data_IF_074030380132
#
_entry.id   IF_074030380132
#
_cell.length_a   1.000
_cell.length_b   1.000
_cell.length_c   1.000
_cell.angle_alpha   90.00
_cell.angle_beta   90.00
_cell.angle_gamma   90.00
#
_symmetry.space_group_name_H-M   'P 1'
#
loop_
_entity.id
_entity.type
_entity.pdbx_description
1 polymer ?
#
# COMPACT_ATOMS: atom_id res chain seq x y z
N UNK A 1 -10.58 -8.21 4.26
CA UNK A 1 -10.51 -6.97 3.51
C UNK A 1 -8.79 -7.33 2.93
N UNK A 2 -8.89 -6.73 1.51
CA UNK A 2 -7.40 -6.41 0.89
C UNK A 2 -7.39 -5.41 0.97
N UNK A 3 -5.89 -4.79 1.07
CA UNK A 3 -5.93 -3.10 1.25
C UNK A 3 -4.65 -3.86 0.73
N UNK A 4 -4.52 -2.90 -0.71
CA UNK A 4 -4.02 -2.45 -1.58
C UNK A 4 -3.17 -0.91 -2.24
N UNK A 5 -1.58 -1.44 -1.79
CA UNK A 5 -0.74 0.19 -2.04
C UNK A 5 0.01 -0.20 -3.59
N UNK A 6 0.05 1.56 -4.24
CA UNK A 6 0.76 1.14 -5.20
C UNK A 6 1.46 2.79 -4.85
N UNK A 7 2.64 3.11 -4.79
CA UNK A 7 3.66 4.09 -4.49
C UNK A 7 4.66 4.32 -5.19
N UNK A 8 4.84 3.83 -6.14
CA UNK A 8 6.21 3.27 -7.25
C UNK A 8 5.82 4.38 -7.95
N UNK A 9 4.88 5.03 -8.56
CA UNK A 9 5.04 6.46 -9.13
C UNK A 9 5.05 7.88 -8.29
N UNK A 10 6.71 8.69 -8.38
CA UNK A 10 6.57 9.78 -7.63
C UNK A 10 5.30 10.76 -7.50
N UNK A 11 4.49 10.66 -8.71
CA UNK A 11 3.25 12.00 -8.59
C UNK A 11 2.20 11.66 -7.72
N UNK A 12 1.78 10.26 -7.38
CA UNK A 12 0.48 9.25 -7.06
C UNK A 12 0.76 8.43 -6.59
N UNK A 13 -0.26 8.33 -5.09
CA UNK A 13 -0.39 7.39 -4.09
C UNK A 13 -1.59 6.86 -4.54
N UNK A 14 -1.47 5.70 -4.79
CA UNK A 14 -2.85 5.01 -4.77
C UNK A 14 -2.76 3.86 -3.30
N UNK A 15 -4.32 3.78 -2.89
CA UNK A 15 -4.74 3.08 -1.91
C UNK A 15 -5.81 2.07 -2.62
N UNK A 16 -6.42 1.00 -2.50
CA UNK A 16 -7.35 0.39 -2.68
C UNK A 16 -7.84 -0.42 -1.60
N UNK A 17 -9.32 -0.65 -1.36
CA UNK A 17 -10.02 -1.93 -0.45
C UNK A 17 -10.24 -3.03 -1.56
N UNK A 18 -10.25 -4.16 -1.10
CA UNK A 18 -11.07 -4.85 -2.17
C UNK A 18 -11.46 -6.12 -1.11
N UNK A 19 -12.90 -6.24 -1.19
CA UNK A 19 -13.61 -7.30 -0.09
C UNK A 19 -13.11 -8.66 -1.35
N UNK A 20 -12.99 -9.68 -0.36
CA UNK A 20 -12.73 -11.34 -0.77
C UNK A 20 -14.22 -11.94 -0.95
N UNK A 21 -15.23 -11.39 -0.19
CA UNK A 21 -16.38 -12.04 -0.55
C UNK A 21 -17.36 -11.73 -1.34
N UNK A 22 -17.54 -10.63 -2.06
CA UNK A 22 -18.36 -9.78 -2.51
C UNK A 22 -17.77 -9.30 -3.66
N UNK A 23 -16.35 -9.69 -4.21
CA UNK A 23 -15.85 -8.94 -5.56
C UNK A 23 -15.85 -7.81 -5.41
N UNK A 24 -16.39 -6.78 -4.81
CA UNK A 24 -16.36 -5.21 -4.46
C UNK A 24 -14.96 -4.61 -4.55
N UNK A 25 -14.50 -4.16 -5.33
CA UNK A 25 -13.25 -3.47 -5.35
C UNK A 25 -13.40 -1.24 -5.07
N UNK A 26 -12.98 -0.96 -3.84
CA UNK A 26 -13.07 0.15 -3.65
C UNK A 26 -11.39 1.08 -3.79
N UNK A 27 -11.48 2.03 -4.66
CA UNK A 27 -10.18 2.82 -4.62
C UNK A 27 -10.29 4.28 -4.47
N UNK A 28 -8.98 4.50 -3.85
CA UNK A 28 -8.84 6.01 -3.69
C UNK A 28 -7.19 6.59 -4.42
N UNK A 29 -7.20 7.38 -5.07
CA UNK A 29 -6.27 7.86 -5.83
C UNK A 29 -5.82 9.27 -5.39
N UNK A 30 -4.72 9.29 -4.27
CA UNK A 30 -4.08 10.54 -4.62
C UNK A 30 -3.06 11.03 -5.44
N UNK A 31 -3.61 12.53 -6.23
CA UNK A 31 -2.51 13.13 -6.80
C UNK A 31 -1.40 14.06 -6.19
N UNK A 32 -0.43 14.42 -6.23
CA UNK A 32 0.19 15.46 -6.15
C UNK A 32 -0.33 16.26 -5.19
N UNK A 33 -0.29 16.30 -4.05
CA UNK A 33 -0.29 17.70 -2.86
C UNK A 33 1.11 17.22 -1.91
N UNK A 34 1.15 15.47 -1.36
CA UNK A 34 1.53 15.08 -0.39
C UNK A 34 3.10 14.15 -0.57
N UNK A 35 3.65 14.27 -1.84
CA UNK A 35 3.85 12.60 -1.99
C UNK A 35 3.92 11.32 -1.23
N UNK A 36 5.05 10.52 -1.01
CA UNK A 36 4.82 9.45 -0.08
C UNK A 36 4.23 9.79 1.40
N UNK A 37 4.32 11.24 2.04
CA UNK A 37 3.53 11.13 3.51
C UNK A 37 2.10 11.38 2.82
N UNK A 38 1.48 11.06 1.78
CA UNK A 38 -0.12 10.88 1.81
C UNK A 38 -0.80 10.06 2.09
N UNK A 39 0.47 8.84 1.96
CA UNK A 39 -0.03 7.11 2.11
C UNK A 39 -0.73 7.05 3.66
N UNK A 40 -0.46 7.16 4.28
CA UNK A 40 -1.12 6.73 5.96
C UNK A 40 -2.57 7.56 5.77
N UNK A 41 -2.33 8.74 5.80
CA UNK A 41 -3.57 10.01 5.84
C UNK A 41 -4.68 8.94 4.80
N UNK A 42 -4.19 8.91 3.38
CA UNK A 42 -5.22 8.00 2.12
C UNK A 42 -6.18 6.52 2.25
N UNK A 43 -4.79 5.80 3.25
CA UNK A 43 -5.40 4.76 3.83
C UNK A 43 -6.22 4.69 5.44
N UNK A 44 -6.16 5.69 5.88
CA UNK A 44 -7.18 6.20 7.08
C UNK A 44 -8.78 6.35 6.30
N UNK A 45 -8.35 7.18 5.47
CA UNK A 45 -9.42 8.08 4.49
C UNK A 45 -10.30 7.14 3.94
N UNK A 46 -9.47 6.10 3.37
CA UNK A 46 -10.29 5.00 2.35
C UNK A 46 -11.08 4.15 3.29
N UNK A 47 -10.41 3.46 4.59
CA UNK A 47 -11.31 3.14 5.43
C UNK A 47 -12.20 3.70 5.94
N UNK A 48 -12.45 4.90 6.58
CA UNK A 48 -13.36 5.70 6.97
C UNK A 48 -14.57 5.78 6.36
N UNK A 49 -14.15 6.11 5.10
CA UNK A 49 -15.20 6.11 4.06
C UNK A 49 -16.05 5.11 3.86
N UNK A 50 -15.77 3.96 4.38
CA UNK A 50 -16.09 2.61 3.91
C UNK A 50 -16.27 2.26 5.58
N UNK A 51 -16.52 2.58 6.31
CA UNK A 51 -17.08 2.31 7.68
C UNK A 51 -15.97 1.25 8.07
N UNK A 52 -14.77 1.31 8.00
CA UNK A 52 -14.05 -0.06 8.60
C UNK A 52 -12.95 0.45 9.38
N UNK A 53 -12.86 -0.49 9.85
CA UNK A 53 -11.28 -0.42 10.88
C UNK A 53 -10.22 -0.65 10.20
N UNK A 54 -8.92 -0.65 11.08
CA UNK A 54 -7.49 -0.88 10.42
C UNK A 54 -7.69 -2.54 10.60
N UNK A 55 -8.61 -3.14 11.58
CA UNK A 55 -8.47 -4.40 12.28
C UNK A 55 -9.11 -5.20 11.00
N UNK A 56 -10.08 -4.74 10.21
CA UNK A 56 -10.69 -5.46 9.33
C UNK A 56 -10.07 -5.84 7.86
N UNK A 57 -8.54 -5.48 8.03
CA UNK A 57 -7.60 -6.23 7.06
C UNK A 57 -6.92 -6.96 7.28
N UNK A 58 -7.50 -8.21 6.56
CA UNK A 58 -7.24 -9.25 6.06
C UNK A 58 -5.92 -9.68 5.36
N UNK A 59 -5.32 -8.80 4.52
CA UNK A 59 -4.61 -9.29 3.50
C UNK A 59 -3.60 -7.73 2.84
N UNK A 60 -2.56 -7.61 2.81
CA UNK A 60 -1.97 -6.57 2.36
C UNK A 60 -1.53 -6.54 1.34
N UNK A 61 -1.48 -5.91 -0.09
CA UNK A 61 -1.05 -5.74 -1.57
C UNK A 61 -0.73 -5.21 -1.53
N UNK A 62 1.42 -4.89 -1.98
CA UNK A 62 1.85 -3.97 -1.82
C UNK A 62 2.71 -3.84 -3.59
N UNK A 63 2.83 -3.00 -4.23
CA UNK A 63 3.40 -2.86 -5.70
C UNK A 63 5.16 -2.79 -5.40
N UNK A 64 5.95 -3.55 -5.45
CA UNK A 64 7.40 -4.17 -4.70
C UNK A 64 8.27 -2.71 -5.55
N UNK A 65 7.99 -2.69 -6.92
CA UNK A 65 8.31 -1.52 -7.98
C UNK A 65 8.71 -2.70 -8.95
N UNK A 66 9.40 -2.52 -10.27
CA UNK A 66 10.10 -1.32 -10.08
C UNK A 66 9.83 0.15 -9.87
N UNK A 67 10.41 1.16 -8.93
CA UNK A 67 9.67 2.32 -9.43
C UNK A 67 10.80 3.04 -8.26
N UNK A 68 9.89 4.56 -8.08
CA UNK A 68 10.68 5.76 -7.74
C UNK A 68 11.31 5.13 -5.99
N UNK A 69 12.54 5.70 -5.89
CA UNK A 69 12.97 5.08 -4.86
C UNK A 69 12.49 5.60 -3.52
N UNK A 70 12.25 7.01 -3.51
CA UNK A 70 11.33 7.33 -1.92
C UNK A 70 9.94 7.06 -2.05
N UNK A 71 9.49 6.81 -3.28
CA UNK A 71 7.62 6.20 -3.51
C UNK A 71 8.04 4.64 -2.80
N UNK A 72 8.75 3.76 -3.70
CA UNK A 72 8.89 2.27 -3.48
C UNK A 72 9.13 1.89 -1.88
N UNK A 73 10.02 2.66 -1.58
CA UNK A 73 10.35 2.12 -0.32
C UNK A 73 9.70 2.49 1.22
N UNK A 74 8.98 3.32 0.74
CA UNK A 74 7.59 4.31 1.49
C UNK A 74 6.71 3.11 1.35
N UNK A 75 5.74 2.79 0.20
CA UNK A 75 5.11 2.02 0.23
C UNK A 75 5.49 0.59 0.64
N UNK A 76 6.64 -0.04 0.40
CA UNK A 76 6.90 -1.13 1.02
C UNK A 76 6.94 -1.72 2.51
N UNK A 77 7.68 -0.38 3.22
CA UNK A 77 7.91 -0.46 4.33
C UNK A 77 6.78 -0.22 5.07
N UNK A 78 5.59 0.39 4.80
CA UNK A 78 4.30 0.49 5.65
C UNK A 78 3.25 -0.80 5.63
N UNK A 79 3.28 -1.04 4.01
CA UNK A 79 2.72 -2.76 4.37
C UNK A 79 3.34 -3.65 4.96
N UNK A 80 5.11 -3.58 4.93
CA UNK A 80 5.51 -4.77 5.95
C UNK A 80 4.97 -4.79 7.38
N UNK A 81 5.16 -3.32 8.10
CA UNK A 81 5.04 -2.60 9.42
C UNK A 81 3.66 -2.73 9.33
N UNK A 82 2.68 -2.72 8.72
CA UNK A 82 1.03 -3.01 8.48
C UNK A 82 0.89 -4.62 8.95
N UNK A 83 1.10 -5.64 8.34
CA UNK A 83 1.58 -6.74 8.11
C UNK A 83 1.95 -7.56 9.47
N UNK A 84 2.93 -6.77 10.07
CA UNK A 84 3.43 -7.07 11.07
C UNK A 84 2.74 -6.36 12.45
N UNK A 85 2.11 -5.53 12.51
CA UNK A 85 1.24 -5.17 13.24
C UNK A 85 -0.21 -5.62 13.61
N UNK A 86 -0.94 -6.15 12.51
CA UNK A 86 -1.92 -7.26 12.17
C UNK A 86 -1.87 -8.67 11.80
N UNK A 87 -0.64 -8.93 11.87
CA UNK A 87 -0.24 -10.47 11.62
C UNK A 87 -0.87 -10.87 10.56
N UNK A 88 -0.78 -10.51 9.74
CA UNK A 88 -1.23 -10.55 7.87
C UNK A 88 -0.04 -11.36 7.10
N UNK A 89 -0.80 -11.70 5.91
CA UNK A 89 0.35 -11.52 5.06
C UNK A 89 0.63 -10.45 3.98
N UNK A 90 1.59 -10.35 3.62
CA UNK A 90 2.01 -9.06 2.44
C UNK A 90 2.49 -9.80 1.31
N UNK A 91 1.93 -9.80 0.22
CA UNK A 91 1.99 -9.85 -1.16
C UNK A 91 2.02 -11.72 -1.12
N UNK A 92 0.83 -12.38 -0.15
CA UNK A 92 0.73 -13.86 -0.03
C UNK A 92 1.54 -14.27 0.79
N UNK A 93 2.54 -13.56 1.61
CA UNK A 93 3.94 -14.39 2.62
C UNK A 93 3.58 -13.32 3.98
N UNK A 94 3.03 -14.70 5.09
CA UNK A 94 3.35 -14.05 6.29
C UNK A 94 4.41 -14.14 6.76
N UNK A 95 4.76 -13.14 7.71
CA UNK A 95 6.10 -13.34 8.54
C UNK A 95 7.85 -13.01 7.17
N UNK A 96 7.68 -13.26 6.62
CA UNK A 96 8.41 -12.39 5.16
C UNK A 96 8.60 -11.08 4.85
N UNK A 97 9.27 -10.19 4.63
CA UNK A 97 9.39 -9.14 4.24
C UNK A 97 9.60 -8.67 3.07
N UNK A 98 8.45 -7.93 2.53
CA UNK A 98 8.77 -7.34 1.08
C UNK A 98 10.17 -6.62 0.74
N UNK A 99 10.91 -6.66 -0.64
CA UNK A 99 11.72 -6.17 -0.59
C UNK A 99 11.49 -4.82 -1.71
N UNK A 100 11.89 -4.01 -1.72
CA UNK A 100 11.29 -2.79 -2.77
C UNK A 100 12.43 -3.02 -3.77
N UNK A 101 11.64 -2.95 -5.02
CA UNK A 101 12.67 -2.76 -6.16
C UNK A 101 12.53 -1.52 -7.05
N UNK A 102 13.87 -0.83 -7.41
CA UNK A 102 13.82 0.34 -7.72
C UNK A 102 14.09 0.91 -9.36
N UNK A 103 13.73 1.76 -9.73
CA UNK A 103 13.96 1.85 -11.18
C UNK A 103 15.26 2.19 -11.63
N UNK A 104 15.95 1.75 -12.21
CA UNK A 104 17.20 2.38 -12.76
C UNK A 104 17.18 3.32 -12.76
N UNK A 105 18.47 4.04 -12.32
CA UNK A 105 18.98 5.07 -12.48
C UNK A 105 19.88 5.53 -13.19
N UNK A 106 19.54 6.55 -13.71
CA UNK A 106 20.95 7.13 -15.12
C UNK A 106 22.37 6.47 -14.49
N UNK A 107 23.05 6.25 -13.56
CA UNK A 107 23.85 6.35 -12.84
C UNK A 107 24.29 4.47 -12.50
N UNK A 108 23.36 3.15 -13.20
CA UNK A 108 23.05 2.29 -12.39
C UNK A 108 23.73 1.37 -14.28
#
# INVERSE_FOLDING_TARGET
MILKIDTTNTNEVKVGLVSAKDGIQKKLTVKRKFGSQALLPAIVKILKKNNLQISDISHIEVNPGPGSFTGTRVGVAVANALGFALNVSVNGKKGRIVVPIYEKSKFD
#
